data_IF_877851304929
#
_entry.id   IF_877851304929
#
_cell.length_a   1.000
_cell.length_b   1.000
_cell.length_c   1.000
_cell.angle_alpha   90.00
_cell.angle_beta   90.00
_cell.angle_gamma   90.00
#
_symmetry.space_group_name_H-M   'P 1'
#
loop_
_entity.id
_entity.type
_entity.pdbx_description
1 polymer ?
#
# COMPACT_ATOMS: atom_id res chain seq x y z
N UNK A 1 7.40 17.44 -18.79
CA UNK A 1 6.34 16.64 -18.45
C UNK A 1 5.36 17.51 -17.54
N UNK A 2 4.35 17.08 -17.91
CA UNK A 2 3.06 17.76 -17.29
C UNK A 2 2.72 17.77 -15.61
N UNK A 3 2.53 18.98 -14.87
CA UNK A 3 2.22 19.11 -13.71
C UNK A 3 1.17 17.65 -12.82
N UNK A 4 0.73 17.70 -13.99
CA UNK A 4 -0.22 16.40 -13.18
C UNK A 4 0.12 14.99 -13.10
N UNK A 5 1.10 14.91 -14.46
CA UNK A 5 2.36 13.19 -14.39
C UNK A 5 2.66 13.47 -13.37
N UNK A 6 3.60 14.80 -12.34
CA UNK A 6 4.68 14.16 -11.27
C UNK A 6 3.71 14.51 -10.26
N UNK A 7 2.32 14.84 -9.88
CA UNK A 7 1.62 14.76 -8.87
C UNK A 7 1.61 13.40 -8.76
N UNK A 8 1.03 12.68 -10.11
CA UNK A 8 0.74 11.27 -10.10
C UNK A 8 1.52 10.53 -9.71
N UNK A 9 3.13 10.66 -9.84
CA UNK A 9 4.14 10.00 -10.03
C UNK A 9 4.60 10.23 -8.50
N UNK A 10 4.35 11.26 -8.00
CA UNK A 10 4.54 11.36 -6.51
C UNK A 10 3.61 10.85 -5.71
N UNK A 11 2.85 10.82 -6.05
CA UNK A 11 1.58 9.57 -5.29
C UNK A 11 1.93 8.34 -5.17
N UNK A 12 2.21 7.86 -6.20
CA UNK A 12 2.23 6.50 -6.60
C UNK A 12 3.74 6.22 -5.93
N UNK A 13 4.60 6.71 -5.91
CA UNK A 13 6.11 6.55 -5.41
C UNK A 13 6.82 7.34 -4.35
N UNK A 14 5.84 8.26 -4.00
CA UNK A 14 6.63 8.73 -2.70
C UNK A 14 5.47 8.31 -1.33
N UNK A 15 4.23 8.83 -1.82
CA UNK A 15 3.20 8.70 -0.71
C UNK A 15 2.75 7.08 0.19
N UNK A 16 3.41 6.09 -1.34
CA UNK A 16 3.07 4.86 -0.54
C UNK A 16 3.94 4.43 0.43
N UNK A 17 5.15 4.13 -0.16
CA UNK A 17 6.32 3.99 0.77
C UNK A 17 6.12 4.91 1.90
N UNK A 18 6.19 6.03 1.81
CA UNK A 18 6.35 6.87 2.98
C UNK A 18 5.44 7.31 4.03
N UNK A 19 3.85 6.26 3.79
CA UNK A 19 2.64 5.84 4.41
C UNK A 19 3.32 4.94 5.04
N UNK A 20 3.70 3.79 4.20
CA UNK A 20 4.20 2.23 4.87
C UNK A 20 5.38 2.62 6.01
N UNK A 21 6.33 3.32 5.51
CA UNK A 21 7.30 3.64 6.55
C UNK A 21 7.16 4.43 7.56
N UNK A 22 5.87 4.87 7.56
CA UNK A 22 5.76 5.82 8.80
C UNK A 22 4.73 4.83 9.77
N UNK A 23 4.14 4.09 9.19
CA UNK A 23 2.98 2.62 9.93
C UNK A 23 4.08 2.07 10.59
N UNK A 24 5.13 1.20 9.85
CA UNK A 24 5.95 0.65 10.05
C UNK A 24 7.22 0.90 11.37
N UNK A 25 7.27 2.20 12.21
CA UNK A 25 7.77 2.92 13.10
C UNK A 25 6.68 2.71 14.24
N UNK A 26 5.11 2.41 13.93
CA UNK A 26 4.65 2.32 14.97
C UNK A 26 5.01 0.37 15.68
N UNK A 27 4.79 0.60 17.52
CA UNK A 27 4.99 -0.97 18.08
C UNK A 27 4.38 -1.94 16.89
N UNK A 28 4.67 -3.00 16.90
CA UNK A 28 4.64 -4.71 16.60
C UNK A 28 3.40 -5.12 17.50
N UNK A 29 2.41 -4.27 17.89
CA UNK A 29 1.36 -4.87 18.72
C UNK A 29 0.03 -5.66 17.63
N UNK A 30 -0.23 -6.84 18.47
CA UNK A 30 -1.42 -7.62 17.95
C UNK A 30 -2.91 -6.84 17.31
N UNK A 31 -3.33 -5.39 17.82
CA UNK A 31 -4.05 -4.08 17.86
C UNK A 31 -3.78 -3.54 16.58
N UNK A 32 -2.75 -3.10 16.06
CA UNK A 32 -2.15 -2.39 15.36
C UNK A 32 -2.75 -2.99 13.86
N UNK A 33 -2.22 -4.76 13.91
CA UNK A 33 -2.45 -5.28 12.73
C UNK A 33 -3.62 -5.95 12.43
N UNK A 34 -4.59 -5.89 13.34
CA UNK A 34 -5.97 -6.04 13.11
C UNK A 34 -6.56 -4.80 12.77
N UNK A 35 -6.37 -3.77 13.50
CA UNK A 35 -6.70 -2.21 13.20
C UNK A 35 -6.50 -1.96 10.89
N UNK A 36 -5.16 -2.62 10.72
CA UNK A 36 -4.92 -2.28 9.79
C UNK A 36 -5.68 -2.88 8.77
N UNK A 37 -5.86 -4.80 9.21
CA UNK A 37 -6.91 -5.38 8.43
C UNK A 37 -8.39 -5.06 8.50
N UNK A 38 -8.77 -4.13 9.25
CA UNK A 38 -10.19 -3.68 9.52
C UNK A 38 -10.18 -2.56 8.57
N UNK A 39 -9.34 -1.84 8.52
CA UNK A 39 -9.18 -0.31 7.68
C UNK A 39 -9.10 -0.76 6.21
N UNK A 40 -8.55 -2.46 5.97
CA UNK A 40 -8.12 -2.80 4.25
C UNK A 40 -9.28 -3.34 3.92
N UNK A 41 -10.28 -4.33 5.10
CA UNK A 41 -11.19 -4.81 4.53
C UNK A 41 -12.56 -3.63 3.84
N UNK A 42 -12.58 -2.60 5.33
CA UNK A 42 -13.42 -1.11 4.71
C UNK A 42 -13.09 -0.55 3.41
N UNK A 43 -11.83 -0.49 3.56
CA UNK A 43 -10.86 0.52 2.02
C UNK A 43 -12.08 -0.52 0.92
N UNK A 44 -11.71 -1.77 0.79
CA UNK A 44 -11.85 -2.61 -0.64
C UNK A 44 -13.67 -2.77 -0.79
N UNK A 45 -14.23 -2.64 0.01
CA UNK A 45 -15.50 -2.86 1.02
C UNK A 45 -15.98 -1.34 -0.11
N UNK A 46 -15.87 -0.25 0.27
CA UNK A 46 -16.28 0.91 -0.18
C UNK A 46 -15.38 1.44 -1.34
N UNK A 47 -14.57 0.55 -1.86
CA UNK A 47 -14.02 0.71 -3.31
C UNK A 47 -14.72 -0.06 -4.06
N UNK A 48 -15.86 -1.47 -4.17
CA UNK A 48 -16.67 -1.97 -4.71
C UNK A 48 -18.03 -1.57 -4.72
N UNK A 49 -18.44 -0.56 -3.69
CA UNK A 49 -19.57 0.11 -3.44
C UNK A 49 -19.56 1.17 -4.59
N UNK A 50 -18.55 2.13 -4.74
CA UNK A 50 -18.27 2.93 -5.29
C UNK A 50 -18.08 2.87 -6.46
N UNK A 51 -18.05 1.53 -7.15
CA UNK A 51 -18.03 1.24 -8.87
C UNK A 51 -18.96 1.10 -9.31
N UNK A 52 -20.29 1.25 -8.63
CA UNK A 52 -21.58 1.44 -9.21
C UNK A 52 -22.16 2.75 -9.30
N UNK A 53 -20.72 3.86 -9.09
CA UNK A 53 -22.12 4.80 -8.61
C UNK A 53 -20.82 6.29 -9.01
N UNK A 54 -20.23 5.98 -10.36
CA UNK A 54 -20.16 7.00 -11.30
C UNK A 54 -18.45 7.56 -10.02
N UNK A 55 -18.42 6.70 -9.34
CA UNK A 55 -16.99 6.82 -8.43
C UNK A 55 -15.78 6.38 -8.71
N UNK A 56 -15.40 6.30 -9.53
CA UNK A 56 -13.95 5.26 -10.14
C UNK A 56 -12.88 5.65 -9.90
N UNK A 57 -12.38 7.34 -10.10
CA UNK A 57 -11.60 7.74 -8.91
C UNK A 57 -11.18 7.21 -7.47
N UNK A 58 -12.74 7.82 -6.76
CA UNK A 58 -12.39 7.48 -5.31
C UNK A 58 -11.99 5.75 -4.69
N UNK A 59 -12.60 4.98 -5.66
CA UNK A 59 -12.70 3.35 -6.04
C UNK A 59 -10.94 3.21 -6.23
N UNK A 60 -10.40 4.03 -7.10
CA UNK A 60 -9.55 3.46 -7.53
C UNK A 60 -7.82 3.72 -6.41
N UNK A 61 -8.28 5.14 -5.90
CA UNK A 61 -8.08 5.64 -4.57
C UNK A 61 -8.04 5.05 -3.62
N UNK A 62 -9.28 3.99 -3.11
CA UNK A 62 -9.65 3.30 -1.72
C UNK A 62 -8.92 1.93 -2.44
N UNK A 63 -8.65 1.78 -3.25
CA UNK A 63 -8.01 0.57 -3.68
C UNK A 63 -6.41 0.69 -3.62
N UNK A 64 -5.73 1.35 -4.02
CA UNK A 64 -4.40 2.23 -3.98
C UNK A 64 -3.79 1.80 -2.46
N UNK A 65 -4.92 2.28 -1.88
CA UNK A 65 -5.16 3.01 -0.60
C UNK A 65 -4.69 1.52 0.55
N UNK A 66 -6.07 0.33 0.03
CA UNK A 66 -5.84 -0.71 0.80
C UNK A 66 -4.51 -2.03 0.47
N UNK A 67 -4.25 -1.82 -0.71
CA UNK A 67 -2.72 -2.24 -1.12
C UNK A 67 -1.79 -1.85 -0.41
N UNK A 68 -1.48 -0.52 -0.09
CA UNK A 68 -0.13 -0.06 0.74
C UNK A 68 -0.54 -0.72 2.19
N UNK A 69 -1.50 -0.50 2.82
CA UNK A 69 -2.19 -0.97 3.58
C UNK A 69 -1.75 -2.67 4.09
N UNK A 70 -2.44 -3.07 3.22
CA UNK A 70 -2.16 -4.66 3.10
C UNK A 70 -0.90 -5.35 2.90
N UNK A 71 0.53 -4.78 2.09
CA UNK A 71 1.54 -4.95 2.20
C UNK A 71 2.21 -4.28 3.69
N UNK A 72 2.12 -3.07 4.36
CA UNK A 72 2.31 -3.13 5.41
C UNK A 72 2.18 -3.77 6.41
N UNK A 73 0.84 -4.21 6.77
CA UNK A 73 0.02 -5.25 7.65
C UNK A 73 0.91 -6.67 7.59
N UNK A 74 1.25 -7.40 6.28
CA UNK A 74 1.81 -8.28 6.13
C UNK A 74 3.40 -8.30 6.78
N UNK A 75 3.71 -6.95 6.48
CA UNK A 75 5.50 -6.97 6.58
C UNK A 75 5.34 -6.72 8.13
N UNK A 76 4.52 -5.72 8.84
CA UNK A 76 4.05 -6.12 10.18
C UNK A 76 4.01 -7.80 11.07
N UNK A 77 2.97 -8.26 10.49
CA UNK A 77 3.36 -9.66 10.69
C UNK A 77 4.69 -10.23 10.35
N UNK A 78 5.17 -10.41 9.84
CA UNK A 78 6.34 -10.82 9.24
C UNK A 78 7.49 -10.76 9.97
N UNK A 79 7.57 -9.43 10.72
CA UNK A 79 8.28 -8.64 11.42
C UNK A 79 8.29 -9.15 13.36
N UNK A 80 7.28 -9.56 13.53
CA UNK A 80 6.46 -10.03 15.03
C UNK A 80 7.06 -11.70 14.99
N UNK A 81 7.15 -12.73 13.76
CA UNK A 81 7.12 -14.10 13.78
C UNK A 81 8.87 -13.83 13.76
N UNK A 82 9.77 -12.45 13.58
CA UNK A 82 11.42 -12.43 13.13
C UNK A 82 11.88 -12.12 14.20
N UNK A 83 12.61 -12.54 15.45
CA UNK A 83 13.67 -12.08 16.47
C UNK A 83 14.65 -11.54 15.66
N UNK A 84 15.57 -11.90 14.78
CA UNK A 84 16.63 -11.68 14.08
C UNK A 84 16.57 -10.12 13.04
N UNK A 85 17.83 -9.17 13.60
CA UNK A 85 17.42 -8.06 13.25
C UNK A 85 17.34 -7.91 11.17
N UNK A 86 18.32 -8.74 10.97
CA UNK A 86 18.60 -8.88 9.45
C UNK A 86 17.52 -8.77 8.42
N UNK A 87 17.02 -10.49 9.26
CA UNK A 87 15.25 -10.75 7.92
C UNK A 87 14.36 -9.67 8.19
N UNK A 88 14.12 -8.60 9.28
CA UNK A 88 13.68 -7.64 9.75
C UNK A 88 14.01 -6.31 8.79
N UNK A 89 14.83 -6.18 8.42
CA UNK A 89 15.58 -5.25 7.62
C UNK A 89 14.86 -5.40 6.42
N UNK A 90 15.21 -6.76 5.85
CA UNK A 90 14.81 -6.91 4.68
C UNK A 90 13.27 -7.20 4.27
N UNK A 91 12.03 -7.13 5.34
CA UNK A 91 11.21 -7.32 5.46
C UNK A 91 10.58 -6.11 5.20
N UNK A 92 11.20 -5.14 5.78
CA UNK A 92 11.37 -3.48 5.55
C UNK A 92 11.70 -3.26 4.04
N UNK A 93 12.12 -3.05 3.63
CA UNK A 93 12.51 -2.99 2.17
C UNK A 93 12.32 -3.32 1.17
N UNK A 94 11.94 -4.66 1.10
CA UNK A 94 10.69 -5.56 0.14
C UNK A 94 9.48 -5.38 0.43
N UNK A 95 9.02 -4.33 1.73
CA UNK A 95 7.86 -4.36 1.60
C UNK A 95 7.70 -2.75 1.54
N UNK A 96 8.81 -1.81 1.22
CA UNK A 96 8.61 -0.40 0.93
C UNK A 96 8.43 -0.24 -0.80
N UNK A 97 8.98 -1.10 -0.86
CA UNK A 97 9.19 -1.63 -2.95
C UNK A 97 8.02 -1.99 -3.29
N UNK A 98 7.43 -2.83 -2.50
CA UNK A 98 6.04 -3.73 -2.89
C UNK A 98 5.00 -2.62 -3.12
N UNK A 99 5.04 -1.31 -2.15
CA UNK A 99 3.92 -0.42 -2.06
C UNK A 99 4.15 0.39 -3.39
N UNK A 100 4.93 0.06 -4.59
CA UNK A 100 4.77 0.79 -5.56
C UNK A 100 4.44 -0.41 -6.54
N UNK A 101 4.31 -1.02 -7.10
CA UNK A 101 4.25 -2.47 -8.08
C UNK A 101 2.71 -2.50 -8.14
N UNK A 102 1.81 -1.86 -7.84
CA UNK A 102 0.62 -1.43 -8.67
C UNK A 102 0.60 -0.70 -9.86
N UNK A 103 1.42 -0.10 -10.05
CA UNK A 103 1.22 1.22 -10.75
C UNK A 103 2.41 0.63 -12.14
N UNK A 104 3.64 0.04 -11.20
CA UNK A 104 4.06 -0.70 -11.98
C UNK A 104 3.72 -1.81 -13.46
N UNK A 105 2.88 -2.18 -12.90
CA UNK A 105 1.97 -3.69 -13.17
C UNK A 105 1.06 -2.92 -14.60
N UNK A 106 0.23 -1.84 -13.88
CA UNK A 106 0.07 -1.14 -15.10
C UNK A 106 0.82 -0.19 -16.34
N UNK A 107 1.70 0.04 -15.65
CA UNK A 107 2.33 0.91 -16.84
C UNK A 107 3.01 -0.23 -17.76
N UNK A 108 3.68 -1.47 -17.42
CA UNK A 108 3.96 -2.36 -18.10
C UNK A 108 3.20 -2.80 -19.10
N UNK A 109 2.05 -2.92 -18.61
CA UNK A 109 0.88 -3.29 -19.43
C UNK A 109 0.55 -2.66 -20.54
N UNK A 110 0.61 -1.07 -20.29
CA UNK A 110 0.31 -0.31 -21.40
C UNK A 110 1.52 -0.23 -22.42
N UNK A 111 2.45 -0.62 -22.16
CA UNK A 111 3.67 -0.52 -22.88
C UNK A 111 3.87 -2.11 -23.99
N UNK A 112 3.49 -3.05 -22.90
CA UNK A 112 3.35 -3.87 -24.02
C UNK A 112 1.92 -4.48 -25.00
N UNK A 113 1.13 -3.39 -24.87
CA UNK A 113 0.29 -3.16 -26.06
C UNK A 113 0.43 -1.92 -27.21
#
# INVERSE_FOLDING_TARGET
MTPAALIAFAICFVAGPALSAGLMRLPDRRAIVSGLALVVATSVSLALWLQDRDGVLAGLALLWLAWVLSVTMIAMGLRRRTANPRPRRWITVSALLATTLPWFGLATADLMV
#
